data_IF_485547378119
#
_entry.id   IF_485547378119
#
_cell.length_a   1.000
_cell.length_b   1.000
_cell.length_c   1.000
_cell.angle_alpha   90.00
_cell.angle_beta   90.00
_cell.angle_gamma   90.00
#
_symmetry.space_group_name_H-M   'P 1'
#
loop_
_entity.id
_entity.type
_entity.pdbx_description
1 polymer ?
#
# COMPACT_ATOMS: atom_id res chain seq x y z
N UNK A 1 -16.38 19.40 -7.29
CA UNK A 1 -15.89 18.08 -7.90
C UNK A 1 -16.59 16.75 -7.07
N UNK A 2 -17.10 15.34 -8.11
CA UNK A 2 -17.30 14.41 -7.43
C UNK A 2 -16.60 13.51 -6.84
N UNK A 3 -17.07 13.11 -5.70
CA UNK A 3 -15.78 12.37 -4.97
C UNK A 3 -15.33 10.95 -5.77
N UNK A 4 -16.32 10.57 -6.73
CA UNK A 4 -15.97 9.27 -7.17
C UNK A 4 -15.14 9.26 -8.19
N UNK A 5 -14.52 10.82 -9.08
CA UNK A 5 -14.27 11.09 -9.97
C UNK A 5 -12.76 11.53 -9.63
N UNK A 6 -12.67 12.34 -8.25
CA UNK A 6 -11.37 12.36 -7.63
C UNK A 6 -10.88 11.30 -6.86
N UNK A 7 -11.36 10.42 -6.26
CA UNK A 7 -10.61 9.10 -6.05
C UNK A 7 -10.01 8.54 -6.83
N UNK A 8 -10.85 8.06 -8.36
CA UNK A 8 -10.41 7.71 -9.67
C UNK A 8 -9.07 8.15 -9.94
N UNK A 9 -9.28 10.13 -10.03
CA UNK A 9 -7.75 10.34 -10.14
C UNK A 9 -6.62 10.12 -9.52
N UNK A 10 -7.00 9.94 -8.15
CA UNK A 10 -5.71 9.89 -6.83
C UNK A 10 -5.54 8.23 -7.16
N UNK A 11 -6.39 7.24 -7.65
CA UNK A 11 -5.85 6.45 -7.53
C UNK A 11 -5.14 6.11 -8.92
N UNK A 12 -5.42 6.37 -10.18
CA UNK A 12 -4.32 6.67 -11.19
C UNK A 12 -3.29 7.40 -11.01
N UNK A 13 -2.96 8.15 -10.34
CA UNK A 13 -1.92 8.82 -9.45
C UNK A 13 -0.99 8.17 -9.30
N UNK A 14 -1.52 7.42 -8.27
CA UNK A 14 -0.34 6.26 -7.88
C UNK A 14 -0.20 4.97 -8.38
N UNK A 15 -1.01 4.82 -9.11
CA UNK A 15 -0.26 3.93 -10.08
C UNK A 15 0.88 4.18 -11.28
N UNK A 16 0.71 5.32 -11.32
CA UNK A 16 1.34 6.23 -12.29
C UNK A 16 2.70 6.19 -11.88
N UNK A 17 2.30 6.74 -10.35
CA UNK A 17 3.89 6.70 -9.77
C UNK A 17 4.78 5.33 -9.72
N UNK A 18 3.81 4.19 -9.35
CA UNK A 18 4.45 3.00 -9.50
C UNK A 18 5.24 2.82 -10.32
N UNK A 19 4.50 2.75 -11.76
CA UNK A 19 4.47 2.50 -13.43
C UNK A 19 6.03 3.62 -13.65
N UNK A 20 6.19 4.80 -12.97
CA UNK A 20 7.60 5.38 -13.03
C UNK A 20 8.19 5.25 -12.10
N UNK A 21 8.62 4.88 -11.10
CA UNK A 21 9.48 4.52 -10.11
C UNK A 21 9.71 3.13 -9.36
N UNK A 22 8.54 2.49 -9.63
CA UNK A 22 8.97 1.01 -8.80
C UNK A 22 10.09 0.31 -9.74
N UNK A 23 10.79 -0.68 -9.01
CA UNK A 23 12.02 -1.16 -9.54
C UNK A 23 10.88 -2.65 -10.36
N UNK A 24 10.08 -2.82 -9.82
CA UNK A 24 9.43 -3.58 -11.26
C UNK A 24 8.83 -3.35 -12.43
N UNK A 25 8.67 -2.28 -12.33
CA UNK A 25 8.38 -1.56 -13.78
C UNK A 25 9.14 -0.96 -14.77
N UNK A 26 10.85 -1.12 -13.80
CA UNK A 26 11.70 -0.71 -14.93
C UNK A 26 12.63 -1.78 -15.63
N UNK A 27 11.88 -3.05 -14.55
CA UNK A 27 12.41 -4.17 -15.54
C UNK A 27 11.57 -4.44 -16.66
N UNK A 28 10.33 -3.73 -16.54
CA UNK A 28 9.45 -4.26 -18.10
C UNK A 28 7.80 -4.32 -17.50
N UNK A 29 7.88 -4.90 -16.21
CA UNK A 29 6.89 -5.50 -15.46
C UNK A 29 5.58 -4.03 -15.43
N UNK A 30 4.41 -4.15 -15.42
CA UNK A 30 3.37 -3.27 -15.21
C UNK A 30 2.34 -3.04 -14.00
N UNK A 31 2.06 -2.40 -13.41
CA UNK A 31 1.08 -2.16 -12.40
C UNK A 31 -0.40 -1.64 -12.86
N UNK A 32 -1.57 -2.16 -12.70
CA UNK A 32 -2.32 -2.04 -13.22
C UNK A 32 -3.29 -2.26 -11.91
N UNK A 33 -4.79 -1.57 -11.73
CA UNK A 33 -5.91 -1.60 -11.22
C UNK A 33 -6.53 -3.05 -11.66
N UNK A 34 -7.27 -3.55 -10.55
CA UNK A 34 -8.49 -4.52 -10.43
C UNK A 34 -9.86 -4.10 -9.96
N UNK A 35 -10.76 -3.68 -10.30
CA UNK A 35 -11.73 -2.60 -9.46
C UNK A 35 -12.49 -3.74 -8.52
N UNK A 36 -12.81 -3.02 -7.66
CA UNK A 36 -13.52 -4.03 -6.12
C UNK A 36 -15.02 -3.31 -5.89
N UNK A 37 -15.73 -4.02 -5.20
CA UNK A 37 -17.07 -3.31 -4.64
C UNK A 37 -16.52 -2.29 -3.34
N UNK A 38 -15.80 -2.65 -2.27
CA UNK A 38 -14.74 -2.09 -1.12
C UNK A 38 -13.28 -1.52 -1.01
N UNK A 39 -12.98 -2.83 -2.04
CA UNK A 39 -11.45 -2.33 -2.31
C UNK A 39 -11.13 -2.40 -3.55
N UNK A 40 -10.40 -1.54 -4.19
CA UNK A 40 -9.54 -1.58 -5.66
C UNK A 40 -8.40 -2.15 -5.58
N UNK A 41 -8.12 -3.29 -6.21
CA UNK A 41 -6.59 -3.99 -6.09
C UNK A 41 -5.46 -3.65 -6.88
N UNK A 42 -4.93 -3.21 -6.45
CA UNK A 42 -3.64 -2.79 -7.28
C UNK A 42 -2.49 -3.89 -7.10
N UNK A 43 -2.09 -4.57 -8.42
CA UNK A 43 -1.50 -5.61 -8.97
C UNK A 43 -0.12 -5.10 -10.09
N UNK A 44 0.96 -6.04 -9.51
CA UNK A 44 1.79 -5.82 -10.77
C UNK A 44 1.84 -7.23 -11.68
N UNK A 45 1.42 -6.70 -12.82
CA UNK A 45 1.48 -8.00 -14.21
C UNK A 45 2.67 -8.19 -14.17
N UNK A 46 3.53 -9.39 -14.25
CA UNK A 46 4.74 -9.94 -14.66
C UNK A 46 4.19 -10.32 -16.16
N UNK A 47 5.72 -10.95 -16.47
CA UNK A 47 4.99 -11.92 -17.82
C UNK A 47 4.47 -13.45 -17.57
N UNK A 48 4.38 -13.47 -16.20
CA UNK A 48 4.23 -14.87 -15.91
C UNK A 48 3.30 -15.20 -14.97
N UNK A 49 2.77 -13.92 -14.59
CA UNK A 49 1.76 -13.90 -13.50
C UNK A 49 1.43 -12.53 -13.16
N UNK A 50 0.08 -12.31 -12.50
CA UNK A 50 -0.35 -11.21 -11.45
C UNK A 50 -0.03 -10.95 -10.23
N UNK A 51 0.94 -10.24 -9.66
CA UNK A 51 0.99 -10.11 -8.13
C UNK A 51 0.20 -9.14 -7.27
N UNK A 52 -0.87 -9.76 -6.30
CA UNK A 52 -1.15 -8.51 -5.58
C UNK A 52 -0.62 -7.68 -4.75
N UNK A 53 -0.29 -6.47 -4.56
CA UNK A 53 0.42 -5.60 -3.63
C UNK A 53 -0.09 -4.80 -2.58
N UNK A 54 -1.45 -3.79 -3.14
CA UNK A 54 -1.84 -2.98 -2.20
C UNK A 54 -3.17 -3.03 -2.25
N UNK A 55 -4.38 -2.65 -1.91
CA UNK A 55 -5.78 -2.80 -1.75
C UNK A 55 -6.08 -1.25 -1.56
N UNK A 56 -6.77 -0.77 -1.90
CA UNK A 56 -7.14 0.40 -1.25
C UNK A 56 -8.82 0.80 -1.59
N UNK A 57 -9.17 1.58 0.00
CA UNK A 57 -10.41 1.27 0.22
C UNK A 57 -11.19 2.90 -0.08
N UNK A 58 -12.34 2.21 -0.80
CA UNK A 58 -12.84 2.95 -2.01
C UNK A 58 -13.64 4.26 -1.09
N UNK A 59 -13.83 3.97 0.39
CA UNK A 59 -14.42 4.96 1.01
C UNK A 59 -13.48 5.80 1.97
N UNK A 60 -12.28 4.87 2.41
CA UNK A 60 -11.27 6.27 3.32
C UNK A 60 -10.44 6.45 2.37
N UNK A 61 -10.00 5.57 1.56
CA UNK A 61 -8.82 6.00 0.20
C UNK A 61 -7.37 5.47 1.09
N UNK A 62 -7.53 4.35 2.18
CA UNK A 62 -6.28 4.19 3.08
C UNK A 62 -5.76 2.83 2.12
N UNK A 63 -4.30 3.34 2.20
CA UNK A 63 -3.90 1.97 1.16
C UNK A 63 -3.29 0.84 2.01
N UNK A 64 -3.67 -0.27 1.55
CA UNK A 64 -3.72 -1.24 2.70
C UNK A 64 -2.70 -2.40 1.70
N UNK A 65 -1.41 -3.17 2.25
CA UNK A 65 -0.57 -4.18 2.17
C UNK A 65 -1.56 -4.82 1.66
N UNK A 66 -1.43 -6.31 0.87
CA UNK A 66 -2.36 -7.38 1.03
C UNK A 66 -1.50 -8.65 1.67
N UNK A 67 -2.62 -9.23 2.36
CA UNK A 67 -2.11 -10.40 3.35
C UNK A 67 -2.67 -11.63 2.25
N UNK A 68 -3.51 -11.72 1.13
CA UNK A 68 -3.85 -12.56 0.09
C UNK A 68 -4.60 -11.83 -0.88
N UNK A 69 -4.80 -12.95 -2.22
CA UNK A 69 -5.33 -12.28 -3.16
C UNK A 69 -6.47 -11.03 -3.19
N UNK A 70 -7.37 -11.65 -2.38
CA UNK A 70 -8.68 -11.15 -2.11
C UNK A 70 -8.59 -10.07 -0.60
N UNK A 71 -7.55 -10.26 0.19
CA UNK A 71 -7.11 -10.01 1.80
C UNK A 71 -6.38 -8.88 1.98
N UNK A 72 -7.00 -7.84 2.72
CA UNK A 72 -6.36 -6.59 3.26
C UNK A 72 -5.57 -7.19 4.29
N UNK A 73 -4.10 -6.16 4.24
CA UNK A 73 -3.76 -6.47 5.85
C UNK A 73 -3.64 -5.36 6.24
N UNK A 74 -4.20 -5.67 7.50
CA UNK A 74 -4.61 -3.94 8.51
C UNK A 74 -3.21 -3.76 9.19
N UNK A 75 -2.73 -4.65 9.05
CA UNK A 75 -1.22 -4.44 9.94
C UNK A 75 0.17 -3.35 9.04
N UNK A 76 -0.38 -3.58 7.76
CA UNK A 76 0.52 -2.37 6.82
C UNK A 76 -0.48 -1.28 5.71
N UNK A 77 0.12 -0.47 6.31
CA UNK A 77 -0.71 0.67 5.71
C UNK A 77 0.05 1.77 4.65
N UNK A 78 -0.12 2.22 3.97
CA UNK A 78 0.82 2.95 2.87
C UNK A 78 0.59 4.10 3.42
N UNK A 79 -0.20 5.03 4.42
CA UNK A 79 -1.03 6.20 3.86
C UNK A 79 -2.12 6.43 3.19
N UNK A 80 -2.85 7.13 2.59
CA UNK A 80 -3.76 7.34 1.89
C UNK A 80 -3.52 7.98 0.34
N UNK A 81 -4.27 7.72 -0.37
CA UNK A 81 -4.32 8.44 -1.92
C UNK A 81 -4.06 10.16 -1.49
N UNK A 82 -4.05 10.80 -0.40
CA UNK A 82 -3.76 11.68 -0.30
C UNK A 82 -2.17 11.99 -0.16
N UNK A 83 -1.94 11.00 0.38
CA UNK A 83 -0.25 11.18 0.96
C UNK A 83 0.87 10.17 -0.09
N UNK A 84 0.52 9.89 -0.93
CA UNK A 84 1.41 8.99 -1.98
C UNK A 84 2.35 9.99 -2.51
N UNK A 85 2.26 11.28 -2.86
CA UNK A 85 4.08 11.87 -2.67
C UNK A 85 4.44 11.91 -1.25
N UNK A 86 4.38 11.50 -0.65
CA UNK A 86 5.01 11.65 1.05
C UNK A 86 5.82 10.27 0.93
N UNK A 87 5.95 9.19 0.18
CA UNK A 87 6.04 7.68 0.26
C UNK A 87 7.35 7.84 -1.33
N UNK A 88 8.39 7.03 -0.83
CA UNK A 88 9.18 6.59 -2.23
C UNK A 88 8.45 5.37 -2.21
N UNK A 89 8.03 5.22 -3.54
CA UNK A 89 7.29 3.68 -4.08
C UNK A 89 8.60 3.11 -5.12
N UNK A 90 9.62 3.66 -4.99
CA UNK A 90 11.07 2.36 -5.65
C UNK A 90 10.73 1.46 -5.19
N UNK A 91 10.83 1.01 -3.72
CA UNK A 91 11.27 -0.32 -3.18
C UNK A 91 9.94 -1.38 -3.61
N UNK A 92 9.97 -2.58 -3.08
CA UNK A 92 9.44 -3.94 -3.25
C UNK A 92 8.19 -3.24 -2.50
N UNK A 93 7.90 -2.37 -1.32
CA UNK A 93 6.97 -2.18 -0.58
C UNK A 93 7.29 -0.59 -0.83
N UNK A 94 6.28 0.60 -0.46
CA UNK A 94 6.76 1.43 -0.15
C UNK A 94 6.88 2.25 0.55
N UNK A 95 8.07 3.11 0.82
CA UNK A 95 8.54 3.43 2.42
C UNK A 95 8.09 4.88 2.52
N UNK A 96 7.71 5.69 3.92
CA UNK A 96 7.61 7.06 3.60
C UNK A 96 9.53 8.12 3.61
N UNK A 97 9.23 8.88 2.97
CA UNK A 97 9.92 9.88 3.13
C UNK A 97 10.59 10.23 4.17
N UNK A 98 11.67 10.60 4.42
CA UNK A 98 12.19 10.73 5.42
C UNK A 98 11.90 12.37 5.93
N UNK A 99 11.30 13.00 6.73
CA UNK A 99 11.01 14.43 7.72
C UNK A 99 9.59 14.54 6.85
N UNK A 100 8.17 13.70 6.19
CA UNK A 100 7.32 14.13 6.14
C UNK A 100 6.75 13.26 7.63
N UNK A 101 5.01 13.86 7.04
CA UNK A 101 3.95 13.37 8.12
C UNK A 101 3.92 11.66 8.45
N UNK A 102 3.90 11.48 7.00
CA UNK A 102 3.78 10.01 6.04
C UNK A 102 4.82 9.33 7.02
N UNK A 103 6.24 9.67 7.75
CA UNK A 103 6.85 9.31 8.23
C UNK A 103 6.97 9.06 9.68
N UNK A 104 6.41 10.06 9.93
CA UNK A 104 5.78 10.27 11.52
C UNK A 104 4.87 9.20 12.08
N UNK A 105 3.39 9.57 11.15
CA UNK A 105 2.53 8.36 11.26
C UNK A 105 2.67 6.95 11.33
N UNK A 106 3.61 6.94 10.36
CA UNK A 106 4.23 5.04 9.92
C UNK A 106 4.76 4.98 11.28
N UNK A 107 6.15 5.59 11.84
CA UNK A 107 6.92 5.47 13.16
C UNK A 107 6.17 5.21 14.46
N UNK A 108 4.97 5.92 14.20
CA UNK A 108 3.79 6.11 15.57
C UNK A 108 3.23 4.52 15.34
N UNK A 109 2.73 4.55 14.67
CA UNK A 109 2.07 3.17 13.78
C UNK A 109 2.73 1.90 14.57
N UNK A 110 4.00 1.67 13.64
CA UNK A 110 4.33 0.38 13.97
C UNK A 110 4.93 0.59 15.39
N UNK A 111 5.18 1.44 16.59
CA UNK A 111 5.46 1.49 17.73
C UNK A 111 3.87 0.85 18.24
N UNK A 112 2.94 1.57 18.09
CA UNK A 112 1.65 1.09 18.38
C UNK A 112 1.84 -0.81 18.30
N UNK A 113 1.86 -0.95 16.80
CA UNK A 113 1.84 -2.68 16.61
C UNK A 113 2.51 -3.22 17.23
N UNK A 114 3.81 -2.53 18.21
CA UNK A 114 4.99 -2.91 18.50
C UNK A 114 4.27 -3.54 20.23
N UNK A 115 4.09 -2.41 20.30
CA UNK A 115 3.25 -2.80 21.90
C UNK A 115 1.82 -3.61 21.84
N UNK A 116 1.31 -3.41 21.35
CA UNK A 116 0.35 -4.47 21.34
C UNK A 116 0.57 -5.83 20.78
N UNK A 117 1.07 -6.08 20.14
CA UNK A 117 2.07 -7.10 19.28
C UNK A 117 2.53 -8.31 20.62
N UNK A 118 2.27 -9.02 21.40
CA UNK A 118 2.79 -9.64 22.15
C UNK A 118 3.72 -10.66 21.41
N UNK A 119 4.81 -10.76 21.70
CA UNK A 119 5.50 -11.84 21.01
C UNK A 119 5.29 -13.10 22.02
N UNK A 120 5.01 -14.11 21.14
CA UNK A 120 4.58 -15.27 21.91
C UNK A 120 5.64 -15.90 21.95
N UNK A 121 5.68 -16.15 23.06
CA UNK A 121 7.05 -16.72 23.28
C UNK A 121 6.77 -17.87 23.79
N UNK A 122 6.75 -17.03 23.55
CA UNK A 122 6.78 -17.43 23.67
C UNK A 122 7.29 -18.22 24.54
N UNK A 123 6.99 -18.92 25.03
CA UNK A 123 7.42 -18.82 24.96
C UNK A 123 7.16 -19.60 26.05
N UNK A 124 7.41 -19.61 25.84
CA UNK A 124 7.46 -20.13 26.65
C UNK A 124 7.35 -21.05 27.08
N UNK A 125 7.75 -21.30 27.77
CA UNK A 125 8.49 -22.01 28.18
C UNK A 125 8.45 -22.37 28.41
N UNK A 126 8.58 -23.03 28.91
CA UNK A 126 8.13 -23.20 29.55
C UNK A 126 8.27 -23.42 29.25
#
# INVERSE_FOLDING_TARGET
MDKAVEYTQKLEKFVNALNTTNSSAAHGDKWEIETGRKFDKVYVKTSVQKLGRYMVDRNSWVIYGIKSWAQINERRVFGTLDTVDQYDWSPFHGVPKAGTEAEKLHQKREAEIAKNFKPRGRPRKN
#
